data_IF_569968668964
#
_entry.id   IF_569968668964
#
_cell.length_a   1.000
_cell.length_b   1.000
_cell.length_c   1.000
_cell.angle_alpha   90.00
_cell.angle_beta   90.00
_cell.angle_gamma   90.00
#
_symmetry.space_group_name_H-M   'P 1'
#
loop_
_entity.id
_entity.type
_entity.pdbx_description
1 polymer ?
#
# COMPACT_ATOMS: atom_id res chain seq x y z
N UNK A 1 23.21 6.06 41.88
CA UNK A 1 22.52 4.87 41.36
C UNK A 1 22.53 5.10 39.41
N UNK A 2 22.17 3.97 38.68
CA UNK A 2 22.04 3.74 37.43
C UNK A 2 20.82 4.15 36.85
N UNK A 3 20.58 5.29 36.00
CA UNK A 3 19.28 5.66 35.41
C UNK A 3 18.64 4.15 34.37
N UNK A 4 17.95 3.72 34.83
CA UNK A 4 17.19 2.38 33.88
C UNK A 4 16.78 3.23 32.73
N UNK A 5 17.20 3.63 31.65
CA UNK A 5 16.71 4.07 30.32
C UNK A 5 15.58 2.79 29.73
N UNK A 6 14.65 2.43 30.67
CA UNK A 6 13.46 1.66 29.51
C UNK A 6 13.22 2.05 28.20
N UNK A 7 13.86 1.12 27.25
CA UNK A 7 13.54 0.66 25.94
C UNK A 7 12.08 1.41 25.54
N UNK A 8 11.92 2.45 24.62
CA UNK A 8 10.47 2.93 23.94
C UNK A 8 10.26 1.40 23.70
N UNK A 9 8.87 1.02 23.95
CA UNK A 9 8.46 0.08 23.07
C UNK A 9 7.51 0.64 21.97
N UNK A 10 8.07 0.28 21.25
CA UNK A 10 7.39 1.10 19.74
C UNK A 10 5.87 0.97 19.90
N UNK A 11 5.26 1.58 19.78
CA UNK A 11 3.38 2.04 19.73
C UNK A 11 3.35 0.37 18.65
N UNK A 12 2.78 -0.78 18.83
CA UNK A 12 2.01 -1.07 17.34
C UNK A 12 1.28 0.30 17.01
N UNK A 13 0.56 0.15 15.41
CA UNK A 13 0.09 0.87 14.77
C UNK A 13 -1.24 0.87 15.42
N UNK A 14 -1.92 1.40 15.59
CA UNK A 14 -3.75 1.71 15.94
C UNK A 14 -4.25 1.79 15.42
N UNK A 15 -5.05 0.82 15.05
CA UNK A 15 -6.42 0.56 14.01
C UNK A 15 -7.12 1.21 14.69
N UNK A 16 -6.69 2.71 13.81
CA UNK A 16 -7.18 3.82 14.19
C UNK A 16 -8.23 4.29 14.34
N UNK A 17 -8.99 4.84 14.98
CA UNK A 17 -10.54 5.36 15.12
C UNK A 17 -11.45 5.78 14.48
N UNK A 18 -11.10 5.24 13.08
CA UNK A 18 -12.27 5.61 11.85
C UNK A 18 -12.82 4.18 10.83
N UNK A 19 -12.22 3.34 11.48
CA UNK A 19 -12.69 2.05 11.44
C UNK A 19 -12.47 1.34 9.26
N UNK A 20 -10.75 1.71 9.33
CA UNK A 20 -10.76 1.22 8.11
C UNK A 20 -8.93 1.21 8.13
N UNK A 21 -8.62 0.17 7.32
CA UNK A 21 -7.47 -0.33 6.30
C UNK A 21 -6.64 1.39 6.15
N UNK A 22 -5.75 2.24 6.50
CA UNK A 22 -4.92 2.83 5.30
C UNK A 22 -4.03 1.91 4.74
N UNK A 23 -3.73 2.26 3.63
CA UNK A 23 -2.59 1.98 2.74
C UNK A 23 -1.57 2.80 1.46
N UNK A 24 -0.30 2.97 2.18
CA UNK A 24 0.50 3.49 1.24
C UNK A 24 1.75 2.71 0.30
N UNK A 25 1.64 3.28 -0.83
CA UNK A 25 1.91 2.25 -1.87
C UNK A 25 3.35 2.75 -2.80
N UNK A 26 4.72 2.99 -2.66
CA UNK A 26 5.46 3.81 -3.70
C UNK A 26 5.89 2.75 -4.48
N UNK A 27 5.50 3.40 -5.91
CA UNK A 27 5.91 2.78 -7.15
C UNK A 27 7.16 3.48 -7.75
N UNK A 28 7.98 2.42 -8.18
CA UNK A 28 9.12 3.26 -8.62
C UNK A 28 9.58 2.77 -9.85
N UNK A 29 9.76 4.00 -10.87
CA UNK A 29 9.66 3.43 -12.17
C UNK A 29 11.18 3.05 -12.86
N UNK A 30 11.88 1.63 -12.55
CA UNK A 30 12.94 1.35 -12.79
C UNK A 30 13.17 1.15 -14.41
N UNK A 31 12.73 1.20 -15.52
CA UNK A 31 12.55 1.07 -16.81
C UNK A 31 13.34 2.72 -17.40
N UNK A 32 13.92 2.49 -18.51
CA UNK A 32 13.97 3.61 -19.09
C UNK A 32 13.23 4.14 -19.83
N UNK A 33 11.81 4.07 -20.00
CA UNK A 33 10.66 4.73 -20.36
C UNK A 33 9.93 5.35 -19.38
N UNK A 34 8.93 6.14 -19.84
CA UNK A 34 7.70 7.25 -18.86
C UNK A 34 6.64 6.07 -18.96
N UNK A 35 6.20 5.78 -17.65
CA UNK A 35 5.28 5.15 -17.60
C UNK A 35 4.37 5.99 -17.56
N UNK A 36 3.29 5.96 -18.66
CA UNK A 36 1.52 6.52 -19.06
C UNK A 36 0.68 6.50 -17.69
N UNK A 37 0.47 4.99 -17.34
CA UNK A 37 -0.15 4.58 -16.47
C UNK A 37 -0.05 3.60 -16.04
N UNK A 38 0.09 3.23 -14.77
CA UNK A 38 -0.02 1.92 -14.18
C UNK A 38 -0.95 1.72 -13.04
N UNK A 39 -1.92 0.51 -13.04
CA UNK A 39 -3.15 0.17 -11.79
C UNK A 39 -2.35 -0.78 -10.57
N UNK A 40 -1.95 -0.10 -9.81
CA UNK A 40 -2.10 -0.85 -8.18
C UNK A 40 -2.94 -1.47 -7.69
N UNK A 41 -3.21 -2.19 -7.74
CA UNK A 41 -4.32 -3.58 -6.47
C UNK A 41 -4.07 -3.61 -5.23
N UNK A 42 -4.81 -3.82 -4.23
CA UNK A 42 -4.43 -4.17 -2.84
C UNK A 42 -5.58 -4.96 -2.54
N UNK A 43 -5.53 -5.61 -1.52
CA UNK A 43 -6.42 -6.57 -1.24
C UNK A 43 -6.20 -6.98 0.54
N UNK A 44 -7.02 -6.98 1.49
CA UNK A 44 -7.00 -7.79 2.67
C UNK A 44 -7.64 -9.64 2.40
N UNK A 45 -6.93 -10.01 3.39
CA UNK A 45 -7.09 -11.16 3.61
C UNK A 45 -7.51 -11.48 4.95
N UNK A 46 -7.70 -12.49 5.06
CA UNK A 46 -8.54 -13.66 5.81
C UNK A 46 -6.99 -14.70 6.40
N UNK A 47 -7.34 -15.23 8.03
CA UNK A 47 -6.26 -16.72 7.88
C UNK A 47 -6.16 -17.31 7.14
N UNK A 48 -7.54 -18.04 6.44
CA UNK A 48 -7.30 -18.94 4.95
C UNK A 48 -6.83 -18.64 3.92
N UNK A 49 -6.78 -16.92 3.59
CA UNK A 49 -6.27 -16.13 2.62
C UNK A 49 -7.15 -15.88 1.30
N UNK A 50 -8.91 -15.90 1.84
CA UNK A 50 -10.03 -15.43 1.41
C UNK A 50 -9.72 -13.68 1.16
N UNK A 51 -10.29 -13.40 -0.06
CA UNK A 51 -10.17 -11.44 0.03
C UNK A 51 -11.29 -11.26 1.14
N UNK A 52 -11.17 -10.10 1.73
CA UNK A 52 -12.07 -9.38 2.50
C UNK A 52 -12.90 -8.09 1.92
N UNK A 53 -11.50 -7.28 1.08
CA UNK A 53 -11.90 -6.57 0.32
C UNK A 53 -10.74 -6.17 -0.19
N UNK A 54 -10.97 -5.65 -1.44
CA UNK A 54 -10.15 -5.64 -2.86
C UNK A 54 -10.50 -4.01 -3.02
N UNK A 55 -9.39 -3.39 -3.56
CA UNK A 55 -9.44 -1.96 -4.10
C UNK A 55 -8.62 -1.69 -5.37
N UNK A 56 -8.27 -0.88 -6.32
CA UNK A 56 -7.42 -0.21 -6.66
C UNK A 56 -7.10 1.22 -7.04
N UNK A 57 -6.08 1.56 -7.21
CA UNK A 57 -5.39 2.83 -7.69
C UNK A 57 -4.88 2.95 -8.98
N UNK A 58 -4.78 4.04 -9.27
CA UNK A 58 -3.85 4.49 -10.78
C UNK A 58 -3.17 5.37 -10.92
N UNK A 59 -1.74 4.80 -10.88
CA UNK A 59 -0.48 6.05 -10.80
C UNK A 59 -0.20 6.53 -12.38
N UNK A 60 0.09 7.70 -12.96
CA UNK A 60 0.05 8.04 -13.97
C UNK A 60 0.80 8.94 -14.22
N UNK A 61 1.48 9.16 -15.18
CA UNK A 61 3.02 10.20 -15.97
C UNK A 61 3.69 10.05 -14.67
N UNK A 62 4.69 8.16 -14.41
CA UNK A 62 6.06 8.14 -13.82
C UNK A 62 6.96 7.99 -14.42
N UNK A 63 7.52 9.16 -14.58
CA UNK A 63 8.69 9.46 -15.75
C UNK A 63 9.97 8.10 -15.23
N UNK A 64 11.09 7.83 -15.66
CA UNK A 64 11.83 7.04 -16.15
C UNK A 64 12.94 7.39 -15.01
N UNK A 65 13.26 6.27 -13.81
CA UNK A 65 13.49 6.49 -12.41
C UNK A 65 12.76 7.28 -11.33
N UNK A 66 11.73 7.45 -11.34
CA UNK A 66 10.78 8.71 -10.70
C UNK A 66 10.17 7.70 -10.01
N UNK A 67 9.61 7.72 -9.04
CA UNK A 67 8.70 7.21 -7.96
C UNK A 67 7.08 8.26 -7.56
N UNK A 68 6.10 7.24 -7.47
CA UNK A 68 4.96 7.68 -7.62
C UNK A 68 4.46 6.95 -6.03
N UNK A 69 3.88 8.24 -5.29
CA UNK A 69 2.89 7.21 -4.41
C UNK A 69 1.35 7.32 -4.33
N UNK A 70 0.86 6.12 -3.91
CA UNK A 70 -0.40 5.81 -3.40
C UNK A 70 -0.60 6.00 -2.05
N UNK A 71 -1.85 6.68 -1.65
CA UNK A 71 -2.37 6.81 -0.60
C UNK A 71 -4.02 6.45 -0.31
N UNK A 72 -4.47 5.96 0.05
CA UNK A 72 -5.68 5.19 0.01
C UNK A 72 -6.10 4.39 1.29
N UNK A 73 -7.69 4.22 1.29
CA UNK A 73 -8.50 3.17 2.36
C UNK A 73 -9.21 2.61 2.01
N UNK A 74 -8.91 1.13 2.87
CA UNK A 74 -9.90 -0.04 2.65
C UNK A 74 -10.81 -0.47 4.12
N UNK A 75 -11.70 -0.82 3.61
CA UNK A 75 -12.77 -0.98 5.12
C UNK A 75 -11.67 -2.10 5.49
N UNK A 76 -11.93 -2.04 6.89
CA UNK A 76 -11.51 -2.68 8.19
C UNK A 76 -12.87 -3.57 8.77
N UNK A 77 -12.84 -5.02 8.22
CA UNK A 77 -13.64 -6.04 8.98
C UNK A 77 -13.04 -6.19 10.39
N UNK A 78 -12.23 -6.53 10.44
CA UNK A 78 -11.43 -6.87 12.18
C UNK A 78 -10.58 -8.04 11.94
N UNK A 79 -10.88 -8.80 10.92
CA UNK A 79 -10.82 -10.15 10.80
C UNK A 79 -9.37 -10.18 9.52
N UNK A 80 -8.66 -9.51 9.19
CA UNK A 80 -7.91 -9.01 8.88
C UNK A 80 -6.71 -10.07 9.14
N UNK A 81 -5.85 -10.93 8.19
CA UNK A 81 -4.59 -11.67 8.83
C UNK A 81 -3.27 -10.98 8.05
N UNK A 82 -3.62 -10.80 6.79
CA UNK A 82 -2.96 -10.42 5.45
C UNK A 82 -3.06 -9.40 4.72
N UNK A 83 -2.37 -8.24 3.48
CA UNK A 83 -2.58 -7.59 3.11
C UNK A 83 -1.18 -7.58 1.90
N UNK A 84 -2.40 -7.76 0.60
CA UNK A 84 -1.59 -8.06 -0.77
C UNK A 84 -1.26 -6.54 -1.95
N UNK A 85 -0.47 -6.53 -2.43
CA UNK A 85 -0.34 -5.12 -3.39
C UNK A 85 0.29 -5.69 -4.02
N UNK A 86 -0.23 -5.43 -5.55
CA UNK A 86 -0.04 -6.09 -6.84
C UNK A 86 0.03 -5.18 -7.83
N UNK A 87 1.07 -4.26 -8.51
CA UNK A 87 0.96 -4.04 -9.95
C UNK A 87 0.31 -4.99 -11.40
N UNK A 88 -1.00 -4.41 -11.55
CA UNK A 88 -1.13 -5.63 -12.49
C UNK A 88 -1.14 -4.83 -14.14
N UNK A 89 -1.20 -4.25 -14.13
CA UNK A 89 -1.35 -3.42 -16.03
C UNK A 89 -0.09 -2.47 -16.02
N UNK A 90 0.51 -1.95 -16.67
CA UNK A 90 1.57 -0.96 -17.21
C UNK A 90 1.71 -0.74 -18.27
N UNK A 91 1.12 0.57 -18.68
CA UNK A 91 1.46 1.46 -19.83
C UNK A 91 2.16 2.29 -20.49
N UNK A 92 3.24 2.35 -21.01
CA UNK A 92 4.27 3.30 -21.53
C UNK A 92 3.81 4.46 -22.78
N UNK A 93 2.64 4.41 -23.30
CA UNK A 93 2.17 5.18 -24.47
C UNK A 93 0.86 5.53 -24.02
N UNK A 94 0.41 6.97 -24.72
CA UNK A 94 -0.96 6.95 -24.49
C UNK A 94 -1.80 6.09 -25.65
N UNK A 95 -2.51 5.55 -24.89
CA UNK A 95 -3.87 5.06 -26.28
C UNK A 95 -5.13 5.71 -27.31
#
# INVERSE_FOLDING_TARGET
MRAKQQGQAGKEPDFGTDGAVRWIVQLVNVSRRSIYQAEVGFATLDEDGCALTSDFDMVQRVASGDTATIDARADLYGTEKRARVQVSNVYFEER
#
